data_IF_975545230973
#
_entry.id   IF_975545230973
#
_cell.length_a   1.000
_cell.length_b   1.000
_cell.length_c   1.000
_cell.angle_alpha   90.00
_cell.angle_beta   90.00
_cell.angle_gamma   90.00
#
_symmetry.space_group_name_H-M   'P 1'
#
loop_
_entity.id
_entity.type
_entity.pdbx_description
1 polymer ?
#
# COMPACT_ATOMS: atom_id res chain seq x y z
N UNK A 1 -7.86 20.09 -30.96
CA UNK A 1 -8.49 18.55 -30.68
C UNK A 1 -8.76 17.82 -31.60
N UNK A 2 -7.93 16.81 -31.34
CA UNK A 2 -7.34 15.32 -32.45
C UNK A 2 -8.70 14.37 -31.92
N UNK A 3 -9.52 14.45 -32.86
CA UNK A 3 -11.51 13.90 -32.33
C UNK A 3 -11.05 12.13 -32.81
N UNK A 4 -10.02 11.98 -33.45
CA UNK A 4 -9.25 10.46 -33.62
C UNK A 4 -8.89 9.67 -32.39
N UNK A 5 -7.96 10.82 -31.85
CA UNK A 5 -7.24 10.37 -30.14
C UNK A 5 -8.33 10.13 -29.54
N UNK A 6 -8.95 10.91 -29.19
CA UNK A 6 -10.15 10.52 -28.41
C UNK A 6 -11.12 9.76 -28.67
N UNK A 7 -11.80 9.70 -29.79
CA UNK A 7 -12.26 8.05 -30.33
C UNK A 7 -11.58 6.84 -29.57
N UNK A 8 -10.25 6.99 -30.20
CA UNK A 8 -9.38 5.67 -30.17
C UNK A 8 -9.18 5.33 -28.62
N UNK A 9 -8.80 6.67 -27.41
CA UNK A 9 -8.92 6.43 -25.97
C UNK A 9 -10.59 5.83 -25.76
N UNK A 10 -11.51 6.52 -26.01
CA UNK A 10 -12.67 5.66 -25.23
C UNK A 10 -12.54 4.17 -25.70
N UNK A 11 -12.58 3.85 -27.14
CA UNK A 11 -12.57 2.50 -27.48
C UNK A 11 -11.83 1.58 -26.88
N UNK A 12 -10.45 2.14 -26.23
CA UNK A 12 -9.53 1.42 -25.62
C UNK A 12 -9.80 1.05 -24.19
N UNK A 13 -10.21 2.29 -23.65
CA UNK A 13 -11.08 1.71 -22.33
C UNK A 13 -12.51 1.65 -22.60
N UNK A 14 -13.20 1.10 -23.16
CA UNK A 14 -14.12 0.11 -23.60
C UNK A 14 -13.74 -1.32 -23.52
N UNK A 15 -12.81 -1.54 -24.20
CA UNK A 15 -11.96 -3.12 -24.46
C UNK A 15 -11.17 -3.60 -22.85
N UNK A 16 -10.56 -2.24 -22.21
CA UNK A 16 -9.84 -2.75 -21.66
C UNK A 16 -10.92 -2.75 -20.25
N UNK A 17 -12.06 -2.24 -20.52
CA UNK A 17 -13.00 -2.52 -18.77
C UNK A 17 -13.57 -3.96 -19.46
N UNK A 18 -13.78 -4.19 -20.78
CA UNK A 18 -14.10 -5.89 -21.00
C UNK A 18 -13.05 -7.06 -20.67
N UNK A 19 -11.61 -6.62 -20.76
CA UNK A 19 -10.77 -7.74 -20.61
C UNK A 19 -9.12 -6.86 -20.14
N UNK A 20 -9.01 -7.15 -19.01
CA UNK A 20 -7.78 -5.96 -18.47
C UNK A 20 -6.71 -6.82 -18.52
N UNK A 21 -5.77 -5.73 -19.15
CA UNK A 21 -4.54 -6.12 -19.76
C UNK A 21 -3.09 -6.22 -18.54
N UNK A 22 -2.74 -7.47 -18.31
CA UNK A 22 -1.76 -7.17 -17.53
C UNK A 22 -0.47 -7.09 -17.69
N UNK A 23 -0.02 -5.83 -16.72
CA UNK A 23 1.40 -4.87 -16.74
C UNK A 23 2.25 -6.06 -16.99
N UNK A 24 2.60 -6.54 -18.64
CA UNK A 24 3.92 -7.25 -18.59
C UNK A 24 5.01 -6.42 -19.90
N UNK A 25 6.29 -6.65 -20.18
CA UNK A 25 6.86 -5.98 -20.80
C UNK A 25 7.95 -7.55 -21.91
N UNK A 26 8.86 -6.94 -22.61
CA UNK A 26 9.64 -7.62 -22.76
C UNK A 26 10.69 -8.45 -22.27
N UNK A 27 10.08 -9.66 -22.13
CA UNK A 27 11.63 -10.36 -21.36
C UNK A 27 10.58 -11.46 -20.51
N UNK A 28 9.24 -11.19 -20.28
CA UNK A 28 8.32 -11.69 -19.64
C UNK A 28 7.81 -13.18 -20.34
N UNK A 29 7.79 -14.17 -19.68
CA UNK A 29 6.63 -15.37 -20.51
C UNK A 29 5.64 -15.06 -20.33
N UNK A 30 4.68 -14.93 -21.29
CA UNK A 30 2.84 -14.99 -21.64
C UNK A 30 2.51 -16.13 -21.86
N UNK A 31 1.34 -16.66 -21.62
CA UNK A 31 0.51 -17.41 -22.56
C UNK A 31 -0.51 -16.56 -22.60
N UNK A 32 -1.02 -16.47 -24.01
CA UNK A 32 -1.91 -15.64 -24.51
C UNK A 32 -3.00 -17.18 -25.13
N UNK A 33 -3.99 -16.93 -24.38
CA UNK A 33 -5.13 -17.68 -24.85
C UNK A 33 -6.18 -17.32 -26.07
N UNK A 34 -6.09 -18.09 -26.97
CA UNK A 34 -6.41 -17.05 -27.99
C UNK A 34 -7.64 -17.98 -28.87
N UNK A 35 -8.74 -17.23 -29.17
CA UNK A 35 -9.90 -17.94 -29.69
C UNK A 35 -9.56 -18.47 -31.37
N UNK A 36 -9.55 -19.66 -31.36
CA UNK A 36 -8.95 -20.24 -32.93
C UNK A 36 -10.65 -21.35 -32.84
N UNK A 37 -11.79 -20.35 -34.42
CA UNK A 37 -12.37 -21.03 -35.00
C UNK A 37 -12.27 -22.02 -36.45
N UNK A 38 -12.90 -23.04 -36.05
CA UNK A 38 -12.44 -23.90 -37.13
C UNK A 38 -13.73 -24.36 -37.74
N UNK A 39 -14.33 -23.83 -38.69
CA UNK A 39 -15.07 -23.76 -39.35
C UNK A 39 -16.60 -23.07 -38.39
N UNK A 40 -17.40 -24.20 -37.71
CA UNK A 40 -18.56 -23.95 -36.61
C UNK A 40 -17.84 -23.84 -35.42
N UNK A 41 -16.94 -24.96 -35.18
CA UNK A 41 -16.58 -24.92 -33.60
C UNK A 41 -15.30 -23.43 -33.56
N UNK A 42 -15.75 -22.99 -32.44
CA UNK A 42 -14.86 -22.10 -31.78
C UNK A 42 -13.54 -23.15 -30.69
N UNK A 43 -12.86 -22.79 -30.25
CA UNK A 43 -11.45 -23.20 -29.24
C UNK A 43 -10.96 -22.53 -28.92
N UNK A 44 -10.62 -22.54 -27.10
CA UNK A 44 -9.21 -21.94 -26.75
C UNK A 44 -8.03 -22.61 -27.36
N UNK A 45 -7.01 -21.79 -27.89
CA UNK A 45 -5.30 -22.68 -27.89
C UNK A 45 -4.65 -21.24 -26.89
N UNK A 46 -4.14 -22.05 -25.71
CA UNK A 46 -2.91 -21.51 -25.11
C UNK A 46 -1.42 -21.67 -26.28
N UNK A 47 -1.21 -20.31 -26.44
CA UNK A 47 -0.19 -19.58 -26.86
C UNK A 47 1.14 -19.22 -25.87
N UNK A 48 2.08 -20.14 -24.86
CA UNK A 48 2.87 -19.42 -24.20
C UNK A 48 4.36 -19.65 -25.04
N UNK A 49 5.05 -18.28 -24.69
CA UNK A 49 6.06 -17.78 -25.26
C UNK A 49 6.86 -16.63 -24.43
N UNK A 50 8.11 -16.10 -24.66
CA UNK A 50 8.37 -14.92 -24.62
C UNK A 50 8.02 -13.79 -25.09
N UNK A 51 7.60 -13.08 -24.59
CA UNK A 51 7.43 -11.58 -24.90
C UNK A 51 8.44 -11.21 -25.64
N UNK A 52 9.12 -10.83 -27.04
CA UNK A 52 10.20 -10.17 -27.43
C UNK A 52 10.43 -8.78 -28.24
N UNK A 53 9.11 -8.11 -28.27
CA UNK A 53 8.57 -6.69 -27.96
C UNK A 53 7.50 -6.77 -27.74
N UNK A 54 7.06 -5.25 -27.46
CA UNK A 54 5.65 -4.60 -27.88
C UNK A 54 5.64 -2.94 -28.63
N UNK A 55 5.07 -2.94 -29.56
CA UNK A 55 5.27 -1.51 -30.37
C UNK A 55 4.01 -1.35 -30.67
N UNK A 56 3.77 -0.22 -30.98
CA UNK A 56 2.14 0.97 -31.45
C UNK A 56 2.07 1.23 -30.31
N UNK A 57 0.85 1.65 -30.41
CA UNK A 57 0.05 2.91 -28.96
C UNK A 57 -1.16 2.88 -29.20
N UNK A 58 -2.17 2.80 -28.12
CA UNK A 58 -3.24 3.38 -28.07
C UNK A 58 -3.67 2.03 -28.27
N UNK A 59 -4.90 1.68 -29.25
CA UNK A 59 -5.63 0.89 -29.87
C UNK A 59 -4.97 -0.14 -30.89
N UNK A 60 -3.69 0.49 -31.12
CA UNK A 60 -3.10 -0.27 -32.37
C UNK A 60 -1.66 -0.75 -31.83
N UNK A 61 -1.77 -0.72 -30.12
CA UNK A 61 -0.46 -2.06 -29.35
C UNK A 61 -0.65 -2.82 -29.57
N UNK A 62 0.54 -4.04 -29.97
CA UNK A 62 0.91 -5.04 -30.38
C UNK A 62 2.24 -5.57 -29.53
N UNK A 63 2.40 -6.98 -29.33
CA UNK A 63 3.15 -7.57 -28.80
C UNK A 63 3.46 -9.14 -29.58
N UNK A 64 4.67 -9.17 -29.55
CA UNK A 64 5.89 -10.43 -30.35
C UNK A 64 5.51 -11.36 -29.03
N UNK A 65 5.07 -12.37 -29.42
CA UNK A 65 5.71 -13.86 -28.44
C UNK A 65 6.24 -14.63 -29.37
N UNK A 66 7.74 -15.26 -29.16
CA UNK A 66 8.68 -15.89 -29.53
C UNK A 66 8.17 -17.62 -28.58
N UNK A 67 7.91 -18.88 -29.14
CA UNK A 67 8.34 -19.63 -28.63
C UNK A 67 8.81 -20.32 -29.53
N UNK A 68 9.52 -21.66 -28.77
CA UNK A 68 10.36 -23.10 -30.05
C UNK A 68 9.32 -24.14 -29.99
N UNK A 69 8.84 -24.56 -30.89
CA UNK A 69 8.06 -25.59 -31.18
C UNK A 69 8.65 -26.44 -32.15
N UNK A 70 8.43 -27.60 -31.26
CA UNK A 70 9.01 -28.88 -32.84
C UNK A 70 11.07 -28.51 -33.01
N UNK A 71 11.31 -27.82 -32.16
CA UNK A 71 12.86 -27.38 -32.30
C UNK A 71 12.77 -26.62 -33.30
N UNK A 72 11.65 -25.60 -34.27
CA UNK A 72 11.35 -24.35 -34.67
C UNK A 72 11.31 -23.16 -33.96
N UNK A 73 11.28 -21.79 -34.66
CA UNK A 73 11.16 -20.83 -33.50
C UNK A 73 10.24 -20.33 -34.59
N UNK A 74 8.59 -20.21 -34.06
CA UNK A 74 7.60 -20.05 -34.09
C UNK A 74 7.51 -17.92 -33.07
N UNK A 75 7.30 -17.54 -34.14
CA UNK A 75 7.14 -16.06 -33.26
C UNK A 75 4.98 -15.30 -33.59
N UNK A 76 4.51 -15.13 -33.02
CA UNK A 76 3.18 -14.75 -33.33
C UNK A 76 3.07 -13.27 -32.73
N UNK A 77 2.57 -12.54 -33.67
CA UNK A 77 2.31 -10.84 -33.40
C UNK A 77 0.67 -11.09 -32.61
N UNK A 78 0.53 -10.50 -31.41
CA UNK A 78 -0.94 -10.42 -31.23
C UNK A 78 -1.03 -8.55 -30.81
N UNK A 79 -2.52 -8.59 -31.50
CA UNK A 79 -2.79 -7.14 -31.01
C UNK A 79 -3.25 -6.81 -29.45
N UNK A 80 -2.96 -5.80 -28.71
CA UNK A 80 -3.33 -6.19 -27.16
C UNK A 80 -4.51 -5.87 -26.72
N UNK A 81 -5.32 -5.49 -27.95
CA UNK A 81 -7.05 -4.96 -27.43
C UNK A 81 -7.66 -5.72 -28.29
N UNK A 82 -7.31 -7.31 -29.55
CA UNK A 82 -7.94 -8.24 -29.94
C UNK A 82 -8.99 -8.97 -29.36
N UNK A 83 -10.18 -9.34 -30.01
CA UNK A 83 -11.13 -9.94 -29.86
C UNK A 83 -11.13 -11.27 -29.71
N UNK A 84 -9.80 -11.48 -30.33
CA UNK A 84 -9.51 -12.65 -30.85
C UNK A 84 -8.91 -13.69 -29.25
N UNK A 85 -8.45 -12.42 -28.39
CA UNK A 85 -7.41 -13.27 -27.11
C UNK A 85 -8.80 -13.40 -26.00
N UNK A 86 -8.85 -14.41 -25.27
CA UNK A 86 -9.96 -14.60 -24.72
C UNK A 86 -9.14 -13.99 -23.20
N UNK A 87 -7.64 -14.01 -22.76
CA UNK A 87 -6.83 -13.77 -21.52
C UNK A 87 -5.31 -14.04 -22.04
N UNK A 88 -5.16 -12.85 -21.00
CA UNK A 88 -3.42 -13.09 -21.08
C UNK A 88 -2.76 -13.48 -19.41
N UNK A 89 -2.24 -13.91 -19.54
CA UNK A 89 -1.62 -14.72 -17.98
C UNK A 89 -0.21 -14.47 -18.28
N UNK A 90 0.36 -13.77 -17.25
CA UNK A 90 1.85 -13.73 -16.89
C UNK A 90 2.69 -14.69 -16.38
N UNK A 91 2.89 -15.48 -16.68
CA UNK A 91 3.46 -16.69 -16.39
C UNK A 91 5.35 -16.79 -15.61
N UNK A 92 5.73 -15.72 -16.28
CA UNK A 92 7.44 -15.98 -15.56
C UNK A 92 7.57 -13.94 -16.21
N UNK A 93 8.44 -13.57 -15.08
CA UNK A 93 8.89 -11.95 -15.21
C UNK A 93 10.12 -12.08 -15.54
N UNK A 94 10.92 -11.57 -16.50
CA UNK A 94 11.75 -12.21 -17.41
C UNK A 94 13.42 -10.32 -16.92
N UNK A 95 14.17 -10.81 -16.58
CA UNK A 95 15.13 -9.43 -16.25
C UNK A 95 15.66 -9.86 -17.24
N UNK A 96 15.43 -8.72 -18.55
CA UNK A 96 16.04 -7.91 -19.68
C UNK A 96 16.54 -6.47 -19.61
N UNK A 97 17.33 -6.15 -20.40
CA UNK A 97 17.79 -4.51 -20.78
C UNK A 97 17.86 -3.59 -21.89
N UNK A 98 17.23 -4.96 -23.30
CA UNK A 98 16.64 -4.26 -24.03
C UNK A 98 14.77 -4.34 -24.27
N UNK A 99 14.32 -3.64 -24.97
CA UNK A 99 13.15 -3.46 -25.29
C UNK A 99 12.51 -4.29 -26.41
N UNK A 100 13.46 -4.61 -27.02
CA UNK A 100 13.32 -5.71 -27.91
C UNK A 100 14.18 -6.70 -28.47
N UNK A 101 14.07 -7.80 -28.22
CA UNK A 101 14.95 -9.43 -27.69
C UNK A 101 15.22 -9.85 -29.11
N UNK A 102 15.25 -9.29 -30.49
CA UNK A 102 15.49 -10.19 -31.51
C UNK A 102 16.71 -10.71 -31.41
N UNK A 103 17.66 -10.52 -31.23
CA UNK A 103 19.11 -10.84 -30.71
C UNK A 103 18.73 -12.55 -30.45
N UNK A 104 17.54 -12.78 -29.71
CA UNK A 104 17.00 -14.46 -29.34
C UNK A 104 16.50 -15.10 -30.56
N UNK A 105 16.93 -14.63 -31.56
CA UNK A 105 15.86 -15.12 -32.76
C UNK A 105 17.71 -16.02 -33.40
N UNK A 106 18.80 -15.48 -32.99
CA UNK A 106 20.40 -16.47 -32.93
C UNK A 106 20.46 -17.01 -32.10
N UNK A 107 19.52 -17.12 -30.79
CA UNK A 107 20.06 -17.87 -29.90
C UNK A 107 19.51 -19.41 -29.46
N UNK A 108 20.00 -20.30 -29.28
CA UNK A 108 19.26 -21.51 -28.91
C UNK A 108 19.86 -22.13 -27.67
N UNK A 109 19.19 -23.04 -26.87
CA UNK A 109 18.73 -23.70 -25.60
C UNK A 109 19.55 -22.21 -24.46
N UNK A 110 20.88 -23.08 -23.52
CA UNK A 110 21.00 -22.12 -22.81
C UNK A 110 21.71 -20.69 -22.62
N UNK A 111 21.98 -20.40 -23.49
CA UNK A 111 22.22 -19.04 -24.36
C UNK A 111 20.55 -18.23 -24.82
N UNK A 112 19.94 -18.69 -24.98
CA UNK A 112 18.50 -17.47 -25.42
C UNK A 112 18.22 -17.80 -23.38
N UNK A 113 18.31 -18.74 -22.64
CA UNK A 113 17.90 -18.25 -21.48
C UNK A 113 18.00 -16.97 -20.57
N UNK A 114 16.25 -16.64 -20.35
CA UNK A 114 16.31 -14.93 -19.90
C UNK A 114 16.91 -15.22 -17.92
N UNK A 115 17.32 -14.46 -17.29
CA UNK A 115 16.99 -14.67 -16.05
C UNK A 115 15.89 -14.10 -15.13
N UNK A 116 15.38 -14.58 -14.36
CA UNK A 116 14.21 -14.25 -13.67
C UNK A 116 14.34 -12.93 -13.42
N UNK A 117 13.23 -12.32 -13.12
CA UNK A 117 13.58 -10.73 -12.45
C UNK A 117 12.93 -11.19 -11.37
N UNK A 118 13.44 -11.13 -10.12
CA UNK A 118 13.23 -11.30 -8.57
C UNK A 118 12.85 -9.82 -8.16
N UNK A 119 11.43 -9.57 -8.65
CA UNK A 119 10.83 -7.83 -7.83
C UNK A 119 10.88 -7.94 -6.44
N UNK A 120 11.81 -8.25 -5.20
CA UNK A 120 11.56 -7.36 -4.18
C UNK A 120 11.14 -6.15 -4.07
N UNK A 121 11.72 -5.47 -4.76
CA UNK A 121 11.41 -3.74 -5.61
C UNK A 121 10.26 -3.55 -5.65
N UNK A 122 9.47 -4.21 -6.71
CA UNK A 122 8.09 -3.75 -7.22
C UNK A 122 6.96 -3.69 -6.21
N UNK A 123 7.52 -4.81 -5.71
CA UNK A 123 6.15 -4.92 -4.32
C UNK A 123 6.57 -3.93 -3.66
N UNK A 124 7.95 -3.75 -2.94
CA UNK A 124 8.06 -2.40 -1.77
C UNK A 124 7.68 -1.00 -2.61
N UNK A 125 7.74 -0.99 -4.10
CA UNK A 125 7.03 0.44 -4.75
C UNK A 125 5.97 0.52 -4.29
N UNK A 126 4.80 -0.54 -4.75
CA UNK A 126 3.38 -0.35 -4.89
C UNK A 126 3.25 -0.33 -3.34
N UNK A 127 3.73 -1.08 -2.43
CA UNK A 127 3.29 -0.70 -0.88
C UNK A 127 3.40 0.45 -0.52
N UNK A 128 4.86 0.98 -0.97
CA UNK A 128 5.08 2.57 -0.31
C UNK A 128 4.16 3.54 -1.56
N UNK A 129 3.61 3.00 -2.38
CA UNK A 129 2.82 4.01 -3.26
C UNK A 129 1.56 3.94 -2.82
N UNK A 130 1.18 2.46 -2.20
CA UNK A 130 -0.31 2.98 -1.07
C UNK A 130 -0.24 3.60 -0.36
N UNK A 131 0.75 3.34 0.63
CA UNK A 131 1.45 4.01 2.00
C UNK A 131 1.08 5.40 2.02
N UNK A 132 1.80 5.94 0.58
CA UNK A 132 1.18 7.63 0.34
C UNK A 132 -0.23 7.70 -0.12
N UNK A 133 -0.65 7.36 -1.04
CA UNK A 133 -1.73 7.67 -0.80
C UNK A 133 -2.83 7.07 0.22
N UNK A 134 -3.04 6.46 0.69
CA UNK A 134 -3.24 6.19 2.68
C UNK A 134 -3.44 7.74 3.33
N UNK A 135 -1.93 8.18 3.40
CA UNK A 135 -1.54 9.21 4.23
C UNK A 135 -1.98 10.10 3.85
N UNK A 136 -2.10 10.82 2.32
CA UNK A 136 -3.09 11.60 1.61
C UNK A 136 -4.59 11.39 1.86
N UNK A 137 -4.95 10.52 1.72
CA UNK A 137 -6.34 10.54 2.22
C UNK A 137 -7.25 10.32 3.55
N UNK A 138 -5.85 10.68 4.92
CA UNK A 138 -6.02 10.76 6.03
C UNK A 138 -6.44 12.33 6.34
N UNK A 139 -7.55 12.58 6.75
CA UNK A 139 -8.36 13.82 7.29
C UNK A 139 -7.68 14.09 8.49
N UNK A 140 -6.84 13.63 9.58
CA UNK A 140 -7.06 13.98 11.07
C UNK A 140 -7.62 13.00 11.71
N UNK A 141 -7.32 13.35 12.74
CA UNK A 141 -8.23 12.29 14.22
C UNK A 141 -9.37 13.84 14.33
N UNK A 142 -10.49 13.19 14.83
CA UNK A 142 -11.55 13.85 15.76
C UNK A 142 -11.08 14.55 16.84
N UNK A 143 -11.28 15.80 16.96
CA UNK A 143 -11.03 15.99 18.22
C UNK A 143 -11.94 15.92 19.62
N UNK A 144 -11.33 15.63 19.93
CA UNK A 144 -11.79 14.95 21.49
C UNK A 144 -12.76 16.09 22.48
N UNK A 145 -13.51 15.76 23.42
CA UNK A 145 -13.76 16.78 24.18
C UNK A 145 -12.94 17.15 25.10
N UNK A 146 -12.88 18.42 25.69
CA UNK A 146 -11.80 18.72 27.03
C UNK A 146 -10.65 19.62 26.43
N UNK A 147 -10.20 19.83 27.88
CA UNK A 147 -8.53 20.82 27.89
C UNK A 147 -7.81 19.97 26.88
N UNK A 148 -6.85 20.58 26.18
CA UNK A 148 -5.69 19.95 25.52
C UNK A 148 -4.58 20.08 26.92
N UNK A 149 -4.10 18.59 26.59
CA UNK A 149 -3.11 17.83 27.82
C UNK A 149 -1.86 18.52 26.80
N UNK A 150 -0.76 18.65 27.66
CA UNK A 150 0.83 19.61 27.43
C UNK A 150 1.48 17.89 26.62
N UNK A 151 1.51 18.23 25.58
CA UNK A 151 2.13 17.29 24.77
C UNK A 151 3.98 17.76 24.72
N UNK A 152 4.23 18.60 25.24
CA UNK A 152 5.43 18.63 25.26
C UNK A 152 6.18 17.79 26.35
N UNK A 153 5.44 17.22 27.06
CA UNK A 153 6.04 16.09 27.94
C UNK A 153 6.83 15.24 27.47
N UNK A 154 5.67 14.65 26.26
CA UNK A 154 6.43 13.89 25.47
C UNK A 154 7.71 13.97 24.70
N UNK A 155 8.90 13.34 25.17
CA UNK A 155 10.54 13.77 24.28
C UNK A 155 10.23 13.56 23.02
N UNK A 156 10.91 14.53 22.56
CA UNK A 156 11.18 14.86 21.04
C UNK A 156 9.63 15.78 20.37
N UNK A 157 8.83 15.73 21.07
CA UNK A 157 7.50 16.50 20.69
C UNK A 157 7.92 17.82 21.32
N UNK A 158 8.35 19.05 20.97
CA UNK A 158 8.36 20.49 21.05
C UNK A 158 7.40 20.91 20.58
N UNK A 159 7.14 22.57 20.79
CA UNK A 159 5.81 23.35 20.72
C UNK A 159 6.20 23.34 19.27
N UNK A 160 6.66 23.89 18.71
CA UNK A 160 6.33 23.65 17.01
C UNK A 160 5.87 22.57 16.32
N UNK A 161 5.80 21.17 17.00
CA UNK A 161 4.88 19.97 16.63
C UNK A 161 4.15 19.67 17.36
N UNK A 162 3.73 20.74 18.31
CA UNK A 162 2.51 20.76 19.30
C UNK A 162 1.21 21.19 17.96
N UNK A 163 1.60 22.59 17.45
CA UNK A 163 1.05 22.88 16.81
C UNK A 163 0.79 22.24 15.41
N UNK A 164 1.63 21.88 14.52
CA UNK A 164 1.20 20.56 13.57
C UNK A 164 0.57 19.91 14.14
N UNK A 165 0.62 19.03 15.27
CA UNK A 165 -0.79 18.16 15.98
C UNK A 165 -1.82 18.58 15.82
N UNK A 166 -1.77 19.56 16.79
CA UNK A 166 -3.06 19.97 16.76
C UNK A 166 -3.99 20.27 15.67
N UNK A 167 -3.50 20.54 14.42
CA UNK A 167 -3.97 21.43 13.15
C UNK A 167 -4.45 19.88 12.54
N UNK A 168 -3.90 18.50 13.09
CA UNK A 168 -4.26 16.88 12.90
C UNK A 168 -5.46 16.72 13.76
N UNK A 169 -6.05 17.84 14.77
CA UNK A 169 -6.46 17.06 15.55
C UNK A 169 -6.57 16.63 16.83
N UNK A 170 -4.71 16.18 17.13
CA UNK A 170 -4.57 15.60 18.47
C UNK A 170 -3.96 16.72 18.98
N UNK A 171 -4.34 16.77 20.23
CA UNK A 171 -4.54 17.39 21.77
C UNK A 171 -4.37 16.87 22.83
N UNK A 172 -4.40 15.19 22.82
CA UNK A 172 -4.48 14.82 23.99
C UNK A 172 -3.48 13.47 23.82
N UNK A 173 -3.37 13.07 25.41
CA UNK A 173 -2.06 11.82 25.57
C UNK A 173 -3.00 10.53 25.15
N UNK A 174 -4.58 10.78 24.97
CA UNK A 174 -5.23 9.24 25.09
C UNK A 174 -5.78 9.26 23.68
N UNK A 175 -5.39 10.34 22.43
CA UNK A 175 -4.94 9.50 21.20
C UNK A 175 -3.61 9.32 21.06
N UNK A 176 -2.62 9.61 21.05
CA UNK A 176 -1.54 8.87 21.17
C UNK A 176 -1.37 7.85 21.38
N UNK A 177 -2.07 7.14 22.75
CA UNK A 177 -1.83 6.04 23.39
C UNK A 177 -2.82 5.12 22.68
N UNK A 178 -3.63 5.52 21.75
CA UNK A 178 -4.39 4.50 21.26
C UNK A 178 -4.03 4.66 19.73
N UNK A 179 -3.24 4.88 19.66
CA UNK A 179 -2.66 5.12 17.64
C UNK A 179 -2.71 3.68 17.25
N UNK A 180 -3.22 3.23 15.89
CA UNK A 180 -2.58 2.09 15.48
C UNK A 180 -1.67 2.11 14.83
N UNK A 181 -0.46 1.17 14.43
CA UNK A 181 0.45 1.09 13.39
C UNK A 181 -0.17 1.57 11.98
N UNK A 182 -1.50 1.59 11.46
CA UNK A 182 -1.44 2.55 10.39
C UNK A 182 -1.86 4.18 10.66
N UNK A 183 -2.28 4.25 12.21
CA UNK A 183 -2.43 5.64 12.15
C UNK A 183 -0.75 6.27 12.43
N UNK A 184 0.07 5.59 13.36
CA UNK A 184 1.56 5.86 13.14
C UNK A 184 2.14 6.26 11.77
N UNK A 185 1.90 5.44 10.78
CA UNK A 185 2.41 5.23 9.39
C UNK A 185 1.52 6.66 8.67
N UNK A 186 0.81 7.07 9.19
CA UNK A 186 -0.32 8.31 8.29
C UNK A 186 0.23 9.04 8.84
N UNK A 187 0.35 9.37 9.95
CA UNK A 187 0.71 10.57 10.85
C UNK A 187 2.52 11.04 10.45
N UNK A 188 3.45 9.84 10.13
CA UNK A 188 4.60 10.39 10.31
C UNK A 188 4.61 10.51 8.97
N UNK A 189 4.21 10.02 7.53
CA UNK A 189 4.11 10.67 6.84
C UNK A 189 3.29 11.87 6.18
N UNK A 190 2.06 11.88 6.65
CA UNK A 190 1.44 13.76 6.92
C UNK A 190 2.45 14.53 7.53
N UNK A 191 3.16 14.11 8.63
CA UNK A 191 3.96 14.95 9.24
C UNK A 191 5.94 15.17 9.13
N UNK A 192 6.02 14.23 7.86
CA UNK A 192 7.47 13.93 7.61
C UNK A 192 8.75 13.48 8.49
N UNK A 193 7.63 13.26 9.46
CA UNK A 193 8.53 12.43 10.60
C UNK A 193 9.64 11.35 10.49
N UNK A 194 9.66 10.32 9.35
CA UNK A 194 10.13 9.20 9.03
C UNK A 194 11.00 8.68 9.71
N UNK A 195 9.71 8.01 10.69
CA UNK A 195 9.66 6.60 11.61
C UNK A 195 10.25 7.58 13.08
N UNK A 196 9.63 8.50 13.38
CA UNK A 196 10.17 9.36 14.53
C UNK A 196 9.23 8.82 15.64
N UNK A 197 8.56 8.88 15.32
CA UNK A 197 7.15 8.77 16.51
C UNK A 197 7.60 6.99 16.99
N UNK A 198 8.04 6.07 16.05
CA UNK A 198 8.49 4.66 16.70
C UNK A 198 9.64 5.02 17.28
N UNK A 199 10.82 5.32 17.31
CA UNK A 199 11.87 5.49 17.25
C UNK A 199 12.05 5.95 18.59
N UNK A 200 11.52 7.10 19.04
CA UNK A 200 11.09 7.62 20.35
C UNK A 200 9.83 7.49 20.96
N UNK A 201 9.04 6.23 20.78
CA UNK A 201 8.36 5.40 21.81
C UNK A 201 7.19 6.35 22.24
N UNK A 202 6.42 7.22 21.44
CA UNK A 202 5.16 8.39 21.49
C UNK A 202 4.59 7.57 22.20
N UNK A 203 3.97 6.60 21.77
CA UNK A 203 2.39 5.96 22.44
C UNK A 203 2.41 5.23 23.70
N UNK A 204 3.93 4.58 24.06
CA UNK A 204 4.49 4.25 25.83
C UNK A 204 4.33 5.23 26.24
N UNK A 205 5.05 6.49 26.01
CA UNK A 205 5.16 7.29 27.14
C UNK A 205 3.62 8.31 27.32
N UNK A 206 2.81 8.29 26.31
CA UNK A 206 1.52 8.55 26.24
C UNK A 206 0.62 7.92 27.37
N UNK A 207 1.26 6.16 26.67
CA UNK A 207 0.67 5.81 28.43
C UNK A 207 0.99 5.92 29.70
N UNK A 208 2.35 6.21 29.93
CA UNK A 208 2.26 6.44 31.05
C UNK A 208 2.35 7.55 31.45
N UNK A 209 2.08 9.14 30.60
CA UNK A 209 2.00 9.72 30.97
C UNK A 209 0.02 9.95 31.49
N UNK A 210 -0.71 9.65 30.65
CA UNK A 210 -1.66 9.62 31.18
C UNK A 210 -2.07 8.00 32.44
N UNK A 211 -0.93 7.03 32.69
CA UNK A 211 -1.18 6.21 33.92
C UNK A 211 -0.77 7.37 35.10
N UNK A 212 0.39 8.37 34.93
CA UNK A 212 0.26 9.70 36.16
C UNK A 212 -0.92 10.27 36.26
N UNK A 213 -1.59 10.92 35.37
CA UNK A 213 -2.80 11.87 35.46
C UNK A 213 -4.05 11.14 35.91
N UNK A 214 -4.02 9.87 36.11
CA UNK A 214 -5.03 9.23 37.09
C UNK A 214 -4.45 8.59 38.01
N UNK A 215 -3.68 8.32 38.84
CA UNK A 215 -3.13 7.82 39.86
C UNK A 215 -3.17 9.30 40.64
N UNK A 216 -2.94 10.53 40.21
CA UNK A 216 -3.23 11.68 40.80
C UNK A 216 -4.48 12.33 41.37
N UNK A 217 -5.64 12.07 40.70
CA UNK A 217 -7.14 11.77 41.14
C UNK A 217 -7.61 10.67 42.13
N UNK A 218 -6.41 10.26 42.86
CA UNK A 218 -7.22 9.01 44.30
C UNK A 218 -8.23 9.95 44.95
N UNK A 219 -9.43 9.70 45.13
CA UNK A 219 -10.08 10.88 46.08
C UNK A 219 -9.87 11.24 47.07
N UNK A 220 -9.36 11.99 47.65
CA UNK A 220 -9.19 12.88 48.74
C UNK A 220 -10.47 12.27 50.25
N UNK A 221 -11.83 11.90 49.45
CA UNK A 221 -12.27 11.08 50.10
C UNK A 221 -12.47 10.13 50.86
N UNK A 222 -11.32 9.18 50.46
CA UNK A 222 -10.61 8.47 51.42
C UNK A 222 -10.14 8.82 52.35
N UNK A 223 -9.52 9.84 52.23
CA UNK A 223 -8.39 10.28 53.57
C UNK A 223 -9.39 11.04 54.43
N UNK A 224 -10.22 11.76 53.84
CA UNK A 224 -10.89 12.62 55.11
C UNK A 224 -12.35 11.79 55.48
N UNK A 225 -12.64 10.49 55.03
CA UNK A 225 -13.04 9.65 55.68
C UNK A 225 -12.33 8.74 56.71
N UNK A 226 -11.28 8.16 56.65
CA UNK A 226 -10.10 8.15 57.71
C UNK A 226 -9.86 8.98 58.65
N UNK A 227 -10.13 10.07 58.91
CA UNK A 227 -9.86 11.30 59.81
C UNK A 227 -11.24 11.69 60.65
N UNK A 228 -12.63 11.35 59.83
CA UNK A 228 -13.57 11.46 60.61
C UNK A 228 -13.71 10.69 60.95
N UNK A 229 -13.14 9.16 61.08
CA UNK A 229 -14.25 7.76 61.82
C UNK A 229 -12.69 7.79 63.16
N UNK A 230 -11.71 8.14 63.23
CA UNK A 230 -10.65 8.74 64.17
C UNK A 230 -10.81 9.45 64.97
N UNK A 231 -11.49 10.86 64.56
CA UNK A 231 -11.65 11.62 65.69
C UNK A 231 -13.50 11.69 66.06
N UNK A 232 -14.13 10.51 65.76
CA UNK A 232 -15.37 10.02 66.47
C UNK A 232 -15.38 8.89 67.10
N UNK A 233 -14.07 8.27 66.95
CA UNK A 233 -13.75 6.84 68.32
C UNK A 233 -13.17 7.85 69.44
N UNK A 234 -12.39 9.28 68.79
CA UNK A 234 -11.67 9.58 70.16
C UNK A 234 -12.56 10.52 71.26
N UNK A 235 -14.05 10.78 70.59
CA UNK A 235 -14.65 11.46 71.38
C UNK A 235 -15.35 10.47 72.27
N UNK A 236 -15.65 9.26 71.53
CA UNK A 236 -16.36 8.13 72.14
C UNK A 236 -15.93 7.67 73.53
N UNK A 237 -14.65 7.93 73.76
CA UNK A 237 -13.02 7.06 74.54
C UNK A 237 -13.32 8.20 75.49
N UNK A 238 -13.81 9.42 75.50
CA UNK A 238 -13.51 10.63 76.79
C UNK A 238 -14.74 10.54 77.65
N UNK A 239 -15.92 9.81 77.00
CA UNK A 239 -16.88 9.52 77.78
C UNK A 239 -17.16 8.46 78.57
N UNK A 240 -16.52 7.96 78.53
CA UNK A 240 -16.23 6.35 79.34
C UNK A 240 -15.49 6.27 80.37
N UNK A 241 -14.80 7.60 81.15
CA UNK A 241 -13.98 8.00 82.35
C UNK A 241 -14.54 8.54 83.61
#
# INVERSE_FOLDING_TARGET
MNIIEELEKEHAEELEAKRPVPEFGPGDTVRVHVKVVEGTRERIQAYEGVCIARSGAGLNENFTVRKISYGEGVERVFPVHSPLIDKIDVVRRGRVRRAKLYYLRGRRGKAARIPERKDARAKGKAEAAARKAAAKAFKGFQKPKGEPDDLTRIKGVGEELVQRLEKIGVIKFEQIANWTDEDIANVDEVLSFKGRIEREDWVEQAKALMAEATAGEVPVEEEEAAAQSEAKQAEEGEKKE
#
